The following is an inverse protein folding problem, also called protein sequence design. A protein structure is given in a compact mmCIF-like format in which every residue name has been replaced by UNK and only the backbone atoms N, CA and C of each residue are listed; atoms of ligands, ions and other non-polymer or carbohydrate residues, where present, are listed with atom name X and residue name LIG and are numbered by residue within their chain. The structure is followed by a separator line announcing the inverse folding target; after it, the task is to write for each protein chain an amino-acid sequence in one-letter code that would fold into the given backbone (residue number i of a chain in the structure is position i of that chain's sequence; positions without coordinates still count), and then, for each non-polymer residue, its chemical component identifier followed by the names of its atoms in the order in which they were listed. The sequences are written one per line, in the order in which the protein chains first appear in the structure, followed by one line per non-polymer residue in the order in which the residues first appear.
data_IF_659042778584
#
_entry.id   IF_659042778584
#
_cell.length_a   1.000
_cell.length_b   1.000
_cell.length_c   1.000
_cell.angle_alpha   90.00
_cell.angle_beta   90.00
_cell.angle_gamma   90.00
#
_symmetry.space_group_name_H-M   'P 1'
#
loop_
_entity.id
_entity.type
_entity.pdbx_description
1 polymer ?
#
# COMPACT_ATOMS: atom_id res chain seq x y z
N UNK A 1 34.49 11.58 -0.57
CA UNK A 1 34.91 12.84 -0.95
C UNK A 1 35.76 11.92 -2.07
N UNK A 2 36.53 10.83 -2.00
CA UNK A 2 36.89 10.48 -3.28
C UNK A 2 36.45 10.42 -4.79
N UNK A 3 34.70 9.97 -4.42
CA UNK A 3 33.70 9.74 -5.68
C UNK A 3 33.45 11.14 -6.15
N UNK A 4 33.21 11.71 -5.04
CA UNK A 4 33.32 13.33 -5.69
C UNK A 4 33.47 14.50 -6.42
N UNK A 5 35.43 14.19 -6.10
CA UNK A 5 36.26 14.57 -6.97
C UNK A 5 36.62 14.05 -8.00
N UNK A 6 36.17 12.65 -8.14
CA UNK A 6 36.23 11.90 -10.14
C UNK A 6 35.05 12.62 -10.58
N UNK A 7 33.87 12.77 -9.87
CA UNK A 7 32.68 13.41 -11.03
C UNK A 7 33.10 15.21 -10.88
N UNK A 8 34.30 15.79 -10.29
CA UNK A 8 34.68 17.15 -10.46
C UNK A 8 35.37 17.16 -11.76
N UNK A 9 36.43 16.25 -11.62
CA UNK A 9 37.45 16.09 -12.83
C UNK A 9 36.71 15.63 -14.11
N UNK A 10 35.56 14.82 -14.18
CA UNK A 10 34.79 14.43 -15.47
C UNK A 10 34.40 15.56 -15.98
N UNK A 11 33.59 16.39 -15.44
CA UNK A 11 32.70 17.29 -15.65
C UNK A 11 33.65 18.59 -16.26
N UNK A 12 34.80 18.61 -15.42
CA UNK A 12 35.91 19.94 -15.73
C UNK A 12 36.17 19.48 -17.54
N UNK A 13 36.82 17.84 -17.81
CA UNK A 13 37.50 17.20 -18.60
C UNK A 13 36.55 17.81 -19.76
N UNK A 14 34.83 18.05 -19.65
CA UNK A 14 34.44 17.69 -20.91
C UNK A 14 33.76 19.61 -20.54
N UNK A 15 34.64 20.48 -20.33
CA UNK A 15 34.57 22.31 -20.65
C UNK A 15 33.01 21.96 -19.97
N UNK A 16 32.37 21.77 -19.03
CA UNK A 16 31.22 22.55 -18.11
C UNK A 16 31.52 23.90 -17.39
N UNK A 17 30.90 24.61 -17.54
CA UNK A 17 31.23 25.38 -16.53
C UNK A 17 30.81 25.19 -14.76
N UNK A 18 31.86 26.00 -14.43
CA UNK A 18 32.20 25.63 -13.16
C UNK A 18 30.78 25.91 -11.87
N UNK A 19 30.25 26.96 -12.45
CA UNK A 19 28.89 26.70 -11.53
C UNK A 19 27.69 25.77 -11.73
N UNK A 20 27.69 25.39 -12.63
CA UNK A 20 26.93 23.80 -13.27
C UNK A 20 27.68 22.78 -12.60
N UNK A 21 28.96 22.76 -12.31
CA UNK A 21 30.04 21.17 -11.83
C UNK A 21 29.22 21.46 -10.17
N UNK A 22 29.33 23.00 -9.53
CA UNK A 22 28.93 23.42 -7.98
C UNK A 22 27.24 22.84 -7.88
N UNK A 23 26.32 23.09 -8.51
CA UNK A 23 25.05 22.81 -8.84
C UNK A 23 25.31 21.06 -8.46
N UNK A 24 25.68 20.52 -9.70
CA UNK A 24 26.00 19.25 -9.97
C UNK A 24 26.26 17.99 -8.58
N UNK A 25 27.61 18.80 -7.90
CA UNK A 25 28.17 18.22 -6.82
C UNK A 25 27.22 18.16 -5.88
N UNK A 26 26.49 19.47 -5.36
CA UNK A 26 25.77 19.40 -4.47
C UNK A 26 24.15 18.46 -4.44
N UNK A 27 23.76 18.45 -6.00
CA UNK A 27 23.10 17.51 -6.09
C UNK A 27 23.49 16.00 -5.98
N UNK A 28 24.82 15.69 -6.55
CA UNK A 28 25.55 14.20 -6.00
C UNK A 28 25.12 13.88 -4.49
N UNK A 29 25.79 14.65 -3.83
CA UNK A 29 26.02 14.90 -2.39
C UNK A 29 24.16 14.46 -1.95
N UNK A 30 23.25 15.23 -1.73
CA UNK A 30 21.86 15.33 -1.66
C UNK A 30 21.23 13.48 -2.11
N UNK A 31 21.91 13.36 -3.34
CA UNK A 31 21.09 11.97 -3.33
C UNK A 31 21.50 10.99 -3.03
N UNK A 32 22.98 10.99 -2.83
CA UNK A 32 24.04 10.01 -2.40
C UNK A 32 23.67 9.59 -0.58
N UNK A 33 23.65 10.96 0.11
CA UNK A 33 22.58 10.95 1.44
C UNK A 33 21.33 10.24 1.68
N UNK A 34 20.33 10.56 0.67
CA UNK A 34 18.82 9.70 0.56
C UNK A 34 19.29 8.65 -0.30
N UNK A 35 20.56 7.97 -0.34
CA UNK A 35 20.65 6.66 -1.00
C UNK A 35 19.94 6.84 -2.18
N UNK A 36 19.78 7.51 -3.16
CA UNK A 36 18.83 7.66 -4.43
C UNK A 36 19.29 7.16 -5.81
N UNK A 37 19.72 7.02 -6.84
CA UNK A 37 20.46 7.40 -7.99
C UNK A 37 20.44 8.43 -8.50
N UNK A 38 21.57 9.23 -9.18
CA UNK A 38 21.84 10.13 -9.75
C UNK A 38 21.48 10.51 -10.62
N UNK A 39 20.46 11.58 -11.34
CA UNK A 39 19.61 11.65 -12.42
C UNK A 39 19.86 13.12 -12.46
N UNK A 40 20.45 13.66 -13.68
CA UNK A 40 20.84 14.77 -13.48
C UNK A 40 19.73 15.74 -14.54
N UNK A 41 19.50 14.96 -15.57
CA UNK A 41 18.06 15.51 -16.65
C UNK A 41 17.64 14.06 -17.38
N UNK A 42 16.34 14.60 -18.07
CA UNK A 42 15.15 13.43 -18.33
C UNK A 42 15.86 12.65 -19.42
N UNK A 43 17.09 13.04 -20.17
CA UNK A 43 17.80 11.80 -21.08
C UNK A 43 18.46 11.54 -20.20
N UNK A 44 19.39 11.60 -19.61
CA UNK A 44 20.21 10.68 -18.19
C UNK A 44 18.84 10.00 -17.90
N UNK A 45 17.95 9.69 -17.22
CA UNK A 45 16.60 9.60 -17.02
C UNK A 45 16.34 8.25 -17.83
N UNK A 46 15.87 8.38 -19.10
CA UNK A 46 15.35 7.56 -20.10
C UNK A 46 17.06 6.44 -20.46
N UNK A 47 18.14 6.71 -20.44
CA UNK A 47 19.14 5.97 -20.22
C UNK A 47 19.47 4.79 -19.42
N UNK A 48 18.54 5.43 -17.89
CA UNK A 48 18.77 4.33 -17.07
C UNK A 48 17.87 3.59 -17.20
N UNK A 49 16.66 3.75 -17.39
CA UNK A 49 15.24 3.07 -17.54
C UNK A 49 15.37 2.04 -18.94
N UNK A 50 16.04 2.53 -19.67
CA UNK A 50 16.78 2.00 -21.13
C UNK A 50 15.51 2.21 -22.11
N UNK A 51 14.98 2.91 -22.06
CA UNK A 51 13.60 3.55 -22.86
C UNK A 51 13.77 4.88 -23.70
N UNK A 52 13.28 5.05 -24.89
CA UNK A 52 13.77 6.09 -25.95
C UNK A 52 13.01 7.32 -25.31
N UNK A 53 14.22 8.60 -25.73
CA UNK A 53 13.85 9.67 -24.44
C UNK A 53 12.53 10.47 -25.38
N UNK A 54 12.39 10.13 -26.47
CA UNK A 54 10.92 10.44 -26.82
C UNK A 54 9.76 10.03 -26.11
N UNK A 55 9.79 9.04 -25.93
CA UNK A 55 8.79 7.76 -25.53
C UNK A 55 8.64 8.67 -23.95
N UNK A 56 9.99 8.97 -23.44
CA UNK A 56 9.15 9.16 -21.75
C UNK A 56 9.26 10.65 -22.10
N UNK A 57 9.42 11.44 -22.54
CA UNK A 57 8.55 12.98 -23.21
C UNK A 57 7.21 12.79 -23.46
N UNK A 58 6.87 11.91 -23.97
CA UNK A 58 5.79 11.47 -24.31
C UNK A 58 4.34 10.90 -23.13
N UNK A 59 5.14 10.24 -22.27
CA UNK A 59 4.88 9.94 -20.81
C UNK A 59 4.76 10.96 -19.97
N UNK A 60 5.40 11.71 -19.99
CA UNK A 60 5.49 13.20 -19.00
C UNK A 60 4.51 13.90 -19.52
N UNK A 61 3.94 14.17 -20.54
CA UNK A 61 3.36 15.02 -21.63
C UNK A 61 1.81 14.92 -21.83
N UNK A 62 1.52 13.16 -21.76
CA UNK A 62 0.64 12.80 -21.87
C UNK A 62 0.24 11.22 -20.97
N UNK A 63 0.16 11.18 -19.96
CA UNK A 63 0.42 10.51 -18.99
C UNK A 63 -1.00 9.17 -19.04
N UNK A 64 -2.21 10.08 -19.17
CA UNK A 64 -3.53 9.60 -19.08
C UNK A 64 -3.36 8.14 -20.25
N UNK A 65 -2.70 8.62 -21.35
CA UNK A 65 -2.46 8.09 -23.18
C UNK A 65 -1.92 6.49 -22.21
N UNK A 66 -1.26 6.32 -21.12
CA UNK A 66 -0.07 5.19 -21.12
C UNK A 66 -1.14 4.40 -20.02
N UNK A 67 -2.14 4.93 -19.19
CA UNK A 67 -3.09 4.13 -18.52
C UNK A 67 -4.04 3.53 -19.58
N UNK A 68 -4.78 2.13 -19.03
CA UNK A 68 -5.51 1.47 -19.47
C UNK A 68 -6.82 1.62 -18.05
N UNK A 69 -8.00 2.15 -18.20
CA UNK A 69 -8.93 2.27 -17.57
C UNK A 69 -9.43 1.26 -17.16
N UNK A 70 -10.62 0.63 -16.23
CA UNK A 70 -11.38 -0.22 -16.25
C UNK A 70 -11.96 -0.08 -14.59
N UNK A 71 -13.17 -0.65 -14.72
CA UNK A 71 -14.25 -0.55 -13.62
C UNK A 71 -14.39 -2.10 -13.10
N UNK A 72 -14.25 -2.03 -11.26
CA UNK A 72 -14.53 -3.28 -10.90
C UNK A 72 -15.46 -3.35 -9.87
N UNK A 73 -16.74 -3.71 -9.79
CA UNK A 73 -17.35 -4.11 -8.47
C UNK A 73 -16.91 -4.39 -6.56
N UNK A 74 -17.60 -3.44 -5.96
CA UNK A 74 -16.65 -3.52 -4.87
C UNK A 74 -17.44 -4.09 -3.98
N UNK A 75 -17.00 -5.01 -3.19
CA UNK A 75 -17.74 -6.24 -2.22
C UNK A 75 -19.38 -5.02 -1.50
N UNK A 76 -19.21 -4.19 -1.31
CA UNK A 76 -20.67 -2.98 -0.55
C UNK A 76 -20.87 -2.60 -1.19
N UNK A 77 -21.11 -2.79 -2.62
CA UNK A 77 -21.95 -1.98 -3.80
C UNK A 77 -21.08 -1.11 -4.48
N UNK A 78 -21.45 -0.31 -5.94
CA UNK A 78 -20.49 0.81 -5.90
C UNK A 78 -19.14 0.02 -6.95
N UNK A 79 -19.18 1.09 -7.44
CA UNK A 79 -18.03 0.70 -8.55
C UNK A 79 -15.96 1.38 -8.33
N UNK A 80 -15.61 1.14 -8.67
CA UNK A 80 -13.92 0.89 -8.30
C UNK A 80 -13.54 1.19 -9.70
N UNK A 81 -12.99 2.31 -10.17
CA UNK A 81 -11.87 2.98 -11.04
C UNK A 81 -10.56 2.27 -10.90
N UNK A 82 -10.13 1.45 -11.81
CA UNK A 82 -8.64 0.91 -11.81
C UNK A 82 -8.14 1.58 -12.92
N UNK A 83 -6.98 2.51 -12.42
CA UNK A 83 -5.69 2.85 -13.65
C UNK A 83 -4.78 1.83 -13.98
N UNK A 84 -4.68 0.88 -14.37
CA UNK A 84 -3.40 0.06 -14.88
C UNK A 84 -2.39 0.86 -15.69
N UNK A 85 -1.10 1.32 -15.31
CA UNK A 85 -0.52 1.66 -16.18
C UNK A 85 -0.40 0.08 -17.55
N UNK A 86 0.08 0.52 -18.60
CA UNK A 86 0.68 -0.07 -20.02
C UNK A 86 1.90 -0.21 -19.71
N UNK A 87 3.04 -1.34 -20.32
CA UNK A 87 4.24 -1.91 -19.73
C UNK A 87 5.32 -1.06 -19.47
N UNK A 88 5.26 -0.01 -20.66
CA UNK A 88 6.16 0.68 -20.85
C UNK A 88 5.99 1.92 -19.20
N UNK A 89 5.26 2.08 -18.83
CA UNK A 89 4.47 3.26 -18.26
C UNK A 89 4.97 2.35 -16.77
N UNK A 90 4.61 1.06 -16.75
CA UNK A 90 4.82 0.29 -15.70
C UNK A 90 6.33 -0.20 -15.19
N UNK A 91 6.75 -0.40 -16.09
CA UNK A 91 8.51 -0.41 -16.32
C UNK A 91 9.14 0.87 -15.14
N UNK A 92 8.60 2.14 -16.05
CA UNK A 92 9.15 3.10 -15.16
C UNK A 92 8.84 3.06 -13.90
N UNK A 93 7.51 2.55 -13.49
CA UNK A 93 7.02 3.21 -12.57
C UNK A 93 7.95 1.73 -11.22
N UNK A 94 7.71 1.07 -11.60
CA UNK A 94 8.45 -0.30 -11.09
C UNK A 94 10.25 -0.02 -10.93
N UNK A 95 11.01 0.88 -11.99
CA UNK A 95 11.80 1.60 -11.29
C UNK A 95 12.20 2.39 -10.96
N UNK A 96 11.18 3.12 -10.15
CA UNK A 96 11.05 3.99 -9.42
C UNK A 96 11.01 3.69 -8.10
N UNK A 97 9.92 2.80 -7.94
CA UNK A 97 9.93 1.84 -6.54
C UNK A 97 10.83 1.19 -6.43
N UNK A 98 11.74 0.45 -6.83
CA UNK A 98 12.74 0.01 -6.42
C UNK A 98 14.05 0.44 -6.48
N UNK A 99 14.17 1.87 -7.26
CA UNK A 99 15.48 2.60 -6.86
C UNK A 99 15.55 4.00 -5.84
N UNK A 100 14.15 4.32 -5.77
CA UNK A 100 13.90 5.52 -5.14
C UNK A 100 13.31 5.38 -4.14
N UNK A 101 11.79 4.89 -4.13
CA UNK A 101 11.10 4.96 -3.31
C UNK A 101 11.39 3.71 -2.30
N UNK A 102 11.44 2.67 -2.35
CA UNK A 102 12.26 2.09 -1.18
C UNK A 102 13.19 2.25 -0.11
N UNK A 103 14.23 3.52 -0.38
CA UNK A 103 15.28 4.07 0.05
C UNK A 103 14.64 5.06 0.83
N UNK A 104 13.24 5.36 0.54
CA UNK A 104 12.47 6.49 1.68
C UNK A 104 12.14 5.88 2.96
N UNK A 105 12.06 6.51 3.96
CA UNK A 105 11.67 6.26 5.32
C UNK A 105 10.02 6.39 5.30
N UNK A 106 9.68 5.18 5.46
CA UNK A 106 8.20 5.15 6.32
C UNK A 106 7.72 4.82 7.54
N UNK A 107 6.42 5.62 7.85
CA UNK A 107 6.40 5.41 9.29
C UNK A 107 6.06 4.04 9.67
N UNK A 108 6.75 3.69 10.87
CA UNK A 108 6.25 2.50 12.06
C UNK A 108 4.86 1.98 12.33
N UNK A 109 4.01 2.97 12.43
CA UNK A 109 2.21 2.65 12.46
C UNK A 109 1.68 2.63 10.62
N UNK A 110 2.51 3.22 9.70
CA UNK A 110 1.34 2.59 8.57
C UNK A 110 1.91 1.29 8.36
N UNK A 111 0.83 -0.10 8.19
CA UNK A 111 1.16 -0.96 7.88
C UNK A 111 0.69 -1.74 6.35
N UNK A 112 0.25 -1.38 5.24
CA UNK A 112 -0.49 -1.09 4.30
C UNK A 112 0.79 -0.79 3.10
N UNK A 113 0.84 -1.87 1.81
CA UNK A 113 1.72 -1.80 0.92
C UNK A 113 3.30 -1.76 1.41
N UNK A 114 3.93 -2.00 2.43
CA UNK A 114 5.02 -1.75 2.80
C UNK A 114 5.26 -3.24 3.36
N UNK A 115 6.87 -3.47 2.59
CA UNK A 115 7.46 -4.75 2.30
C UNK A 115 7.60 -5.20 4.05
N UNK A 116 7.68 -6.67 4.18
CA UNK A 116 7.46 -7.24 5.52
C UNK A 116 6.59 -6.95 6.48
N UNK A 117 5.60 -5.70 6.11
CA UNK A 117 4.57 -5.78 6.93
C UNK A 117 2.98 -6.04 6.37
N UNK A 118 2.11 -6.47 7.39
CA UNK A 118 0.80 -7.58 6.37
C UNK A 118 -0.71 -6.84 7.73
N UNK A 119 -1.65 -7.28 6.92
CA UNK A 119 -3.27 -7.11 8.11
C UNK A 119 -2.85 -7.91 9.13
N UNK A 120 -1.95 -8.58 9.60
CA UNK A 120 -1.66 -9.27 10.76
C UNK A 120 -0.68 -8.05 11.50
N UNK A 121 0.39 -7.68 11.21
CA UNK A 121 1.27 -6.88 11.85
C UNK A 121 0.47 -5.46 11.71
N UNK A 122 -0.44 -5.13 11.05
CA UNK A 122 -1.39 -3.91 11.42
C UNK A 122 -2.73 -4.14 12.42
N UNK A 123 -3.20 -5.30 12.59
CA UNK A 123 -3.93 -5.77 13.20
C UNK A 123 -3.35 -5.98 14.82
N UNK A 124 -2.49 -6.77 15.37
CA UNK A 124 -2.02 -6.93 16.47
C UNK A 124 -1.66 -6.21 17.24
N UNK A 125 -1.33 -5.06 17.12
CA UNK A 125 -1.11 -3.84 18.26
C UNK A 125 -2.65 -3.71 18.84
N UNK A 126 -3.72 -3.95 18.21
CA UNK A 126 -5.08 -3.89 18.54
C UNK A 126 -6.27 -4.96 19.39
N UNK A 127 -5.02 -6.14 19.87
CA UNK A 127 -5.70 -6.89 20.70
C UNK A 127 -5.94 -6.81 22.03
N UNK A 128 -7.20 -7.22 22.47
CA UNK A 128 -7.39 -7.25 23.72
C UNK A 128 -8.54 -6.10 24.05
N UNK A 129 -8.20 -5.26 23.16
CA UNK A 129 -8.54 -3.76 23.43
C UNK A 129 -10.57 -3.69 23.92
N UNK A 130 -10.48 -2.69 24.56
CA UNK A 130 -12.06 -2.34 24.97
C UNK A 130 -12.77 -1.80 23.90
N UNK A 131 -12.28 -0.53 23.53
CA UNK A 131 -12.76 0.35 22.62
C UNK A 131 -11.82 0.28 21.53
N UNK A 132 -12.28 0.02 20.17
CA UNK A 132 -11.60 0.74 18.93
C UNK A 132 -12.88 1.45 17.92
N UNK A 133 -11.59 2.24 17.45
CA UNK A 133 -12.16 3.33 16.70
C UNK A 133 -11.26 3.02 15.22
N UNK A 134 -12.34 3.01 14.44
CA UNK A 134 -12.19 3.25 12.41
C UNK A 134 -12.20 4.06 11.94
N UNK A 135 -11.21 4.87 11.08
CA UNK A 135 -11.85 5.80 10.10
C UNK A 135 -11.09 5.65 9.06
N UNK A 136 -11.51 5.97 8.10
CA UNK A 136 -11.48 5.79 6.83
C UNK A 136 -11.18 6.71 5.99
N UNK A 137 -10.05 7.48 4.75
CA UNK A 137 -9.95 8.57 4.02
C UNK A 137 -10.50 8.29 2.61
N UNK A 138 -11.10 9.18 2.90
CA UNK A 138 -12.09 9.51 1.61
C UNK A 138 -11.44 10.01 0.09
N UNK A 139 -11.53 9.03 -1.04
CA UNK A 139 -10.76 9.33 -2.33
C UNK A 139 -9.30 9.17 -2.09
N UNK A 140 -8.71 8.23 -1.53
CA UNK A 140 -7.55 8.32 -1.01
C UNK A 140 -6.58 8.61 -1.92
N UNK A 141 -6.55 7.95 -2.97
CA UNK A 141 -5.12 7.84 -3.57
C UNK A 141 -5.45 9.69 -4.77
N UNK A 142 -6.90 9.71 -5.10
CA UNK A 142 -6.94 11.20 -6.28
C UNK A 142 -6.59 11.88 -5.14
N UNK A 143 -6.72 12.06 -3.52
CA UNK A 143 -6.62 13.65 -2.75
C UNK A 143 -5.35 13.73 -2.97
N UNK A 144 -4.18 13.06 -3.32
CA UNK A 144 -3.41 13.27 -3.27
C UNK A 144 -2.51 14.09 -4.74
N UNK A 145 -2.38 15.14 -4.75
CA UNK A 145 -1.87 15.80 -5.93
C UNK A 145 -0.67 15.53 -6.44
N UNK A 146 -0.06 15.79 -7.52
CA UNK A 146 1.48 15.83 -8.14
C UNK A 146 2.01 16.79 -7.75
N UNK A 147 1.42 17.85 -7.09
CA UNK A 147 2.31 18.51 -5.75
C UNK A 147 3.58 18.32 -5.18
N UNK A 148 2.81 16.67 -4.07
CA UNK A 148 3.42 16.54 -2.97
C UNK A 148 4.59 15.61 -3.76
N UNK A 149 4.13 14.71 -4.34
CA UNK A 149 5.09 13.25 -5.38
C UNK A 149 6.54 14.75 -5.83
N UNK A 150 5.93 15.88 -6.30
CA UNK A 150 7.17 16.61 -7.03
C UNK A 150 8.18 17.69 -6.10
N UNK A 151 7.52 17.51 -4.51
CA UNK A 151 8.14 18.15 -3.94
C UNK A 151 9.30 17.08 -2.98
N UNK A 152 8.26 15.71 -3.14
CA UNK A 152 9.01 14.35 -2.35
C UNK A 152 10.35 14.70 -3.14
N UNK A 153 10.30 14.58 -4.52
CA UNK A 153 11.73 14.39 -5.58
C UNK A 153 12.90 15.18 -4.74
N UNK A 154 12.32 16.92 -5.06
CA UNK A 154 12.56 18.06 -5.02
C UNK A 154 13.42 17.51 -3.47
N UNK A 155 12.86 17.45 -2.50
CA UNK A 155 13.52 17.23 -0.87
C UNK A 155 14.35 16.23 -1.08
N UNK A 156 14.52 15.48 -2.28
CA UNK A 156 15.75 13.93 -2.16
C UNK A 156 16.92 14.56 -2.57
N UNK A 157 16.73 15.52 -3.17
CA UNK A 157 17.68 16.43 -3.94
C UNK A 157 17.68 16.31 -5.47
N UNK A 158 16.19 16.07 -6.07
CA UNK A 158 16.69 16.16 -7.78
C UNK A 158 16.24 17.50 -8.42
N UNK A 159 16.86 17.76 -9.37
CA UNK A 159 16.58 19.26 -10.06
C UNK A 159 14.75 19.47 -10.03
N UNK A 160 14.58 20.41 -10.13
CA UNK A 160 12.88 20.66 -10.75
C UNK A 160 12.06 19.93 -11.88
N UNK A 161 13.14 19.86 -12.92
CA UNK A 161 12.51 19.31 -14.10
C UNK A 161 12.73 17.59 -14.15
N UNK A 162 13.84 17.09 -13.33
CA UNK A 162 13.31 15.85 -12.95
C UNK A 162 13.00 15.28 -12.32
N UNK A 163 12.37 16.08 -11.12
CA UNK A 163 11.17 15.93 -10.09
C UNK A 163 10.00 15.84 -10.36
N UNK A 164 9.28 16.52 -11.48
CA UNK A 164 8.54 16.84 -12.00
C UNK A 164 8.26 15.13 -13.21
N UNK A 165 9.28 15.34 -13.77
CA UNK A 165 9.44 14.02 -14.68
C UNK A 165 8.43 12.67 -13.50
N UNK A 166 9.92 12.54 -12.69
CA UNK A 166 9.79 11.60 -11.34
C UNK A 166 8.05 11.60 -11.26
N UNK A 167 7.61 12.64 -10.94
CA UNK A 167 6.00 12.94 -10.47
C UNK A 167 5.00 12.60 -11.37
N UNK A 168 5.04 13.18 -12.75
CA UNK A 168 4.35 12.61 -13.73
C UNK A 168 4.31 11.45 -14.21
N UNK A 169 5.58 10.71 -13.84
CA UNK A 169 5.49 9.13 -14.19
C UNK A 169 4.47 8.26 -13.27
N UNK A 170 4.35 9.21 -12.08
CA UNK A 170 3.87 7.97 -11.06
C UNK A 170 2.01 8.58 -10.80
N UNK A 171 2.15 10.21 -11.49
CA UNK A 171 1.03 10.00 -11.57
C UNK A 171 -0.39 10.00 -12.80
N UNK A 172 -1.54 9.72 -12.68
CA UNK A 172 -2.43 10.20 -13.79
C UNK A 172 -3.53 11.44 -13.53
N UNK A 173 -3.76 12.57 -14.34
CA UNK A 173 -4.35 13.24 -14.48
C UNK A 173 -4.13 14.33 -13.02
N UNK A 174 -2.81 14.25 -12.95
CA UNK A 174 -2.42 15.35 -12.14
C UNK A 174 -2.23 14.88 -10.42
N UNK A 175 -2.69 13.24 -10.31
CA UNK A 175 -2.85 12.73 -8.53
C UNK A 175 -2.56 11.39 -8.89
N UNK A 176 -2.42 10.76 -7.55
CA UNK A 176 -2.30 9.23 -7.37
C UNK A 176 -3.04 8.63 -7.89
N UNK A 177 -3.12 7.55 -8.53
CA UNK A 177 -4.21 6.93 -8.79
C UNK A 177 -4.24 4.83 -8.57
N UNK A 178 -5.33 4.46 -8.25
CA UNK A 178 -5.66 3.50 -7.99
C UNK A 178 -4.79 2.18 -9.24
N UNK A 179 -3.96 1.10 -9.09
CA UNK A 179 -3.37 0.62 -10.51
C UNK A 179 -2.47 1.24 -10.79
N UNK A 180 -1.76 1.90 -10.29
CA UNK A 180 -0.33 2.01 -10.21
C UNK A 180 0.91 1.96 -9.55
N UNK A 181 1.78 0.94 -9.93
CA UNK A 181 2.79 0.52 -8.83
C UNK A 181 3.07 1.20 -7.96
N UNK A 182 3.11 2.20 -7.69
CA UNK A 182 3.82 3.46 -7.23
C UNK A 182 3.24 4.11 -5.99
N UNK A 183 2.08 4.17 -6.43
CA UNK A 183 0.80 4.89 -5.80
C UNK A 183 1.00 4.36 -4.31
N UNK A 184 0.54 2.88 -4.09
CA UNK A 184 0.50 2.63 -2.87
C UNK A 184 1.91 2.85 -1.81
N UNK A 185 2.91 2.76 -1.89
CA UNK A 185 4.15 3.21 -1.40
C UNK A 185 4.39 4.80 -1.61
N UNK A 186 4.17 5.46 -2.25
CA UNK A 186 4.15 6.91 -2.23
C UNK A 186 2.66 7.36 -1.30
N UNK A 187 1.79 6.88 -1.12
CA UNK A 187 1.18 7.39 -0.15
C UNK A 187 1.46 7.30 1.62
N UNK A 188 2.86 6.38 1.72
CA UNK A 188 3.22 5.81 2.90
C UNK A 188 4.55 6.96 3.10
N UNK A 189 5.11 7.42 2.24
CA UNK A 189 5.97 8.19 2.51
C UNK A 189 5.46 9.80 2.75
N UNK A 190 4.21 10.21 2.31
CA UNK A 190 4.15 11.63 1.99
C UNK A 190 3.19 11.40 3.06
N UNK A 191 2.19 10.42 3.81
CA UNK A 191 1.71 10.23 5.12
C UNK A 191 2.20 10.49 6.04
N UNK A 192 3.89 10.07 5.99
CA UNK A 192 4.86 9.92 7.18
C UNK A 192 4.53 11.05 8.99
N UNK A 193 4.50 12.03 7.91
CA UNK A 193 3.84 13.38 9.01
C UNK A 193 2.87 13.25 9.78
N UNK A 194 2.14 12.67 9.05
CA UNK A 194 0.11 12.54 9.51
C UNK A 194 0.13 11.22 10.49
N UNK A 195 0.88 10.49 10.16
CA UNK A 195 1.45 9.12 10.80
C UNK A 195 2.14 9.74 12.30
N UNK A 196 3.15 10.47 12.14
CA UNK A 196 3.72 11.05 13.11
C UNK A 196 2.86 11.80 14.50
N UNK A 197 1.86 12.62 13.98
CA UNK A 197 0.99 13.78 14.82
C UNK A 197 -0.29 12.30 15.03
N UNK A 198 -0.94 11.81 14.59
CA UNK A 198 -1.57 10.55 15.09
C UNK A 198 -1.55 10.09 16.14
N UNK A 199 -0.24 9.35 15.47
CA UNK A 199 0.89 8.59 16.69
C UNK A 199 0.88 9.02 17.74
N UNK A 200 1.53 10.58 17.82
CA UNK A 200 1.48 11.52 19.09
C UNK A 200 0.29 11.82 19.43
N UNK A 201 -0.90 12.05 18.92
CA UNK A 201 -2.29 12.31 19.56
C UNK A 201 -2.72 10.58 20.64
N UNK A 202 -2.48 9.62 19.67
CA UNK A 202 -2.98 8.76 20.64
C UNK A 202 -1.96 8.24 21.84
N UNK A 203 -0.92 8.21 21.65
CA UNK A 203 -0.29 8.12 22.99
C UNK A 203 -0.73 8.90 24.15
N UNK A 204 -0.98 10.16 23.78
CA UNK A 204 -1.42 11.17 24.91
C UNK A 204 -2.27 10.53 25.28
N UNK A 205 -3.77 9.73 24.53
CA UNK A 205 -4.85 9.71 25.39
C UNK A 205 -4.77 7.79 25.52
N UNK A 206 -3.16 7.18 25.92
CA UNK A 206 -3.10 6.09 26.12
C UNK A 206 -4.02 4.67 24.89
N UNK A 207 -3.65 5.25 23.96
CA UNK A 207 -4.26 4.80 22.94
C UNK A 207 -2.93 4.07 21.55
N UNK A 208 -3.40 3.11 21.21
CA UNK A 208 -2.63 2.44 20.09
C UNK A 208 -3.03 3.10 19.05
N UNK A 209 -2.32 3.05 18.00
CA UNK A 209 -2.40 3.85 16.76
C UNK A 209 -1.90 2.78 15.60
N UNK A 210 -2.70 2.69 14.41
CA UNK A 210 -2.24 2.17 13.30
C UNK A 210 -2.96 2.28 11.85
N UNK A 211 -2.25 2.43 10.72
CA UNK A 211 -2.81 3.11 9.84
C UNK A 211 -2.56 1.78 8.42
N UNK A 212 -3.58 0.96 7.82
CA UNK A 212 -3.43 0.35 6.71
C UNK A 212 -4.27 0.93 5.32
N UNK A 213 -2.80 1.15 4.59
CA UNK A 213 -3.80 2.60 3.58
C UNK A 213 -4.95 3.47 3.89
N UNK A 214 -5.90 3.80 3.71
CA UNK A 214 -6.65 4.72 3.75
C UNK A 214 -7.42 4.00 5.08
N UNK A 215 -7.43 3.02 5.84
CA UNK A 215 -8.15 2.39 7.05
C UNK A 215 -6.74 3.19 8.27
N UNK A 216 -7.56 3.84 9.14
CA UNK A 216 -6.99 4.78 10.50
C UNK A 216 -7.87 3.63 11.45
N UNK A 217 -6.76 2.99 12.59
CA UNK A 217 -7.59 1.88 13.62
C UNK A 217 -6.47 2.81 14.68
N UNK A 218 -7.54 3.08 15.60
CA UNK A 218 -7.21 3.30 17.08
C UNK A 218 -7.81 2.22 18.20
N UNK A 219 -6.68 2.41 19.31
CA UNK A 219 -7.60 1.48 19.91
C UNK A 219 -7.37 1.52 21.90
N UNK A 220 -7.74 1.60 22.69
CA UNK A 220 -7.40 0.62 24.18
C UNK A 220 -8.40 0.75 24.82
N UNK A 221 -8.66 1.53 26.53
CA UNK A 221 -8.83 1.18 27.37
C UNK A 221 -9.91 1.97 27.34
N UNK A 222 -10.12 3.20 27.16
CA UNK A 222 -11.15 4.35 26.34
C UNK A 222 -10.44 5.25 25.35
N UNK A 223 -12.02 5.47 24.75
CA UNK A 223 -12.14 6.44 23.87
C UNK A 223 -12.53 8.13 23.80
N UNK A 224 -12.16 9.13 24.03
CA UNK A 224 -13.12 10.29 24.43
C UNK A 224 -13.82 10.68 22.70
N UNK A 225 -15.32 11.02 23.11
CA UNK A 225 -15.86 11.41 22.06
C UNK A 225 -15.53 12.84 21.07
N UNK A 226 -14.65 13.16 21.93
CA UNK A 226 -13.83 14.40 20.88
C UNK A 226 -12.59 13.90 19.74
N UNK A 227 -12.23 12.38 20.20
CA UNK A 227 -11.31 12.06 19.73
C UNK A 227 -11.01 11.85 18.48
N UNK A 228 -12.60 12.00 17.33
CA UNK A 228 -12.94 11.65 16.06
C UNK A 228 -12.70 13.01 14.80
N UNK A 229 -13.03 13.64 15.95
CA UNK A 229 -13.29 15.24 15.38
C UNK A 229 -11.93 15.51 15.51
N UNK A 230 -11.02 15.80 16.36
CA UNK A 230 -9.79 16.26 17.07
C UNK A 230 -8.79 15.29 15.48
N UNK A 231 -8.95 13.97 15.42
CA UNK A 231 -8.12 13.57 13.99
C UNK A 231 -8.68 13.71 12.83
N UNK A 232 -9.94 14.29 12.52
CA UNK A 232 -10.62 15.09 11.49
C UNK A 232 -9.70 16.20 11.12
N UNK A 233 -9.68 17.15 12.05
CA UNK A 233 -9.23 18.48 12.31
C UNK A 233 -8.05 17.87 11.66
N UNK A 234 -6.70 17.16 12.31
CA UNK A 234 -5.49 16.98 12.10
C UNK A 234 -5.20 16.33 10.51
N UNK A 235 -6.24 15.87 9.95
CA UNK A 235 -6.62 14.89 8.41
C UNK A 235 -6.76 15.97 7.59
N UNK A 236 -7.66 17.21 7.87
CA UNK A 236 -7.97 18.22 7.26
C UNK A 236 -7.00 19.36 7.12
N UNK A 237 -6.06 19.42 7.74
CA UNK A 237 -4.67 20.67 7.73
C UNK A 237 -3.27 19.75 6.86
N UNK A 238 -4.10 18.06 6.62
CA UNK A 238 -3.04 17.69 5.34
C UNK A 238 -4.01 18.07 4.24
N UNK A 239 -5.03 18.34 4.36
CA UNK A 239 -5.72 18.82 2.82
C UNK A 239 -6.84 17.09 2.60
N UNK A 240 -6.71 16.25 3.54
CA UNK A 240 -7.47 14.94 3.47
C UNK A 240 -8.87 15.05 3.56
N UNK A 241 -9.68 14.42 3.47
CA UNK A 241 -10.48 13.81 4.08
C UNK A 241 -11.57 12.79 4.98
N UNK A 242 -12.09 12.96 6.00
CA UNK A 242 -12.19 11.94 6.46
C UNK A 242 -13.48 11.31 5.87
N UNK A 243 -14.10 9.81 5.63
CA UNK A 243 -15.10 9.58 5.53
C UNK A 243 -15.95 9.51 6.86
N UNK A 244 -16.88 9.94 7.04
CA UNK A 244 -17.33 9.93 8.37
C UNK A 244 -18.81 8.95 8.39
N UNK A 245 -19.30 8.56 7.00
CA UNK A 245 -20.21 6.94 6.94
C UNK A 245 -19.38 5.86 7.01
N UNK A 246 -18.14 6.09 7.04
CA UNK A 246 -17.34 4.72 7.33
C UNK A 246 -16.89 4.84 8.81
N UNK A 247 -16.67 6.21 9.43
CA UNK A 247 -16.19 6.02 10.96
C UNK A 247 -17.29 5.17 11.53
N UNK A 248 -16.79 4.58 12.73
CA UNK A 248 -17.11 3.13 13.55
C UNK A 248 -16.00 3.22 14.72
N UNK A 249 -16.97 3.89 15.59
CA UNK A 249 -16.85 3.17 17.09
C UNK A 249 -17.12 1.47 18.18
N UNK A 250 -16.77 1.22 18.14
CA UNK A 250 -16.98 -0.34 18.88
C UNK A 250 -16.56 -0.57 20.46
N UNK A 251 -17.47 -0.15 21.37
CA UNK A 251 -17.44 -0.67 22.77
C UNK A 251 -17.53 -1.61 22.95
N UNK A 252 -17.22 -2.40 23.78
CA UNK A 252 -17.66 -3.48 25.01
C UNK A 252 -18.25 -4.59 23.76
N UNK A 253 -17.52 -4.44 22.59
CA UNK A 253 -18.58 -5.54 21.40
C UNK A 253 -17.49 -6.52 21.11
N UNK A 254 -17.78 -7.92 21.09
CA UNK A 254 -17.49 -9.07 20.90
C UNK A 254 -16.92 -8.85 19.33
N UNK A 255 -17.14 -8.23 18.63
CA UNK A 255 -17.36 -7.71 17.28
C UNK A 255 -15.99 -6.65 16.53
N UNK A 256 -14.63 -6.64 16.93
CA UNK A 256 -13.78 -6.12 16.98
C UNK A 256 -13.10 -6.52 15.66
N UNK A 257 -13.09 -5.77 14.32
CA UNK A 257 -12.24 -6.11 13.04
C UNK A 257 -11.31 -5.27 12.34
N UNK A 258 -10.09 -5.43 12.34
CA UNK A 258 -9.09 -5.12 12.15
C UNK A 258 -8.28 -5.50 10.92
N UNK A 259 -8.70 -4.77 9.90
CA UNK A 259 -8.21 -5.69 8.10
C UNK A 259 -8.85 -6.87 8.09
N UNK A 260 -9.78 -7.37 8.25
CA UNK A 260 -10.77 -8.65 8.23
C UNK A 260 -10.17 -9.59 9.04
N UNK A 261 -9.57 -9.34 10.11
CA UNK A 261 -9.23 -9.93 11.72
C UNK A 261 -9.91 -9.47 12.62
N UNK A 262 -10.25 -10.54 13.48
CA UNK A 262 -10.70 -10.21 15.00
C UNK A 262 -9.83 -9.84 15.93
N UNK A 263 -9.84 -8.90 16.68
CA UNK A 263 -8.88 -8.61 17.32
C UNK A 263 -9.03 -8.28 18.99
N UNK A 264 -10.78 -8.95 18.98
CA UNK A 264 -11.52 -8.59 20.56
C UNK A 264 -10.83 -9.95 21.44
N UNK A 265 -9.59 -10.87 21.21
CA UNK A 265 -9.08 -11.50 22.23
C UNK A 265 -7.58 -11.24 21.78
N UNK A 266 -6.76 -12.08 23.11
CA UNK A 266 -5.43 -12.47 23.11
C UNK A 266 -4.61 -12.98 21.77
N UNK A 267 -5.42 -13.52 20.43
CA UNK A 267 -4.90 -13.86 19.37
C UNK A 267 -5.36 -13.46 18.90
N UNK A 268 -4.99 -12.97 17.38
CA UNK A 268 -5.65 -12.56 16.09
C UNK A 268 -6.75 -13.58 15.57
N UNK A 269 -7.78 -14.17 15.41
CA UNK A 269 -8.91 -14.83 14.35
C UNK A 269 -9.41 -13.93 13.20
N UNK A 270 -10.00 -15.36 12.63
CA UNK A 270 -10.33 -14.69 11.17
C UNK A 270 -12.12 -14.63 12.48
N UNK A 271 -12.91 -13.88 11.26
CA UNK A 271 -14.31 -13.94 11.40
C UNK A 271 -14.83 -14.48 11.59
N UNK A 272 -15.91 -15.08 12.26
CA UNK A 272 -17.25 -15.84 12.70
C UNK A 272 -17.57 -16.21 11.44
N UNK A 273 -17.69 -15.53 10.69
CA UNK A 273 -18.64 -15.45 9.09
C UNK A 273 -17.38 -16.01 8.11
N UNK A 274 -16.43 -15.81 8.44
CA UNK A 274 -15.48 -16.48 7.24
C UNK A 274 -14.86 -18.29 7.13
N UNK A 275 -14.74 -18.16 9.06
CA UNK A 275 -14.72 -19.52 9.49
C UNK A 275 -15.94 -20.52 9.37
N UNK A 276 -16.94 -20.24 9.21
CA UNK A 276 -18.47 -20.55 8.98
C UNK A 276 -18.52 -20.76 7.31
N UNK A 277 -18.04 -19.82 7.01
CA UNK A 277 -18.16 -20.04 4.78
C UNK A 277 -17.48 -21.27 4.92
N UNK A 278 -16.05 -21.50 5.11
CA UNK A 278 -14.67 -22.19 5.13
C UNK A 278 -15.48 -23.57 5.60
N UNK A 279 -15.62 -23.33 6.84
CA UNK A 279 -16.26 -25.26 7.24
C UNK A 279 -17.70 -25.65 6.34
N UNK A 280 -18.08 -24.66 6.16
CA UNK A 280 -19.47 -25.18 5.18
C UNK A 280 -18.90 -25.70 3.71
N UNK A 281 -18.16 -25.03 3.01
CA UNK A 281 -18.07 -25.67 1.67
C UNK A 281 -16.96 -26.73 2.23
N UNK A 282 -16.03 -26.90 2.74
CA UNK A 282 -15.44 -27.86 3.22
C UNK A 282 -16.29 -29.04 3.25
N UNK A 283 -17.53 -29.00 4.08
CA UNK A 283 -18.04 -30.38 4.77
C UNK A 283 -18.64 -30.84 3.90
N UNK A 284 -19.37 -29.94 2.72
CA UNK A 284 -20.05 -30.27 1.29
C UNK A 284 -19.09 -30.85 0.30
N UNK A 285 -17.60 -30.62 0.20
CA UNK A 285 -16.68 -31.39 -0.57
C UNK A 285 -16.59 -32.67 0.06
N UNK A 286 -16.33 -32.79 1.40
CA UNK A 286 -15.93 -34.19 1.96
C UNK A 286 -17.02 -34.93 1.76
N UNK A 287 -18.22 -34.87 2.03
CA UNK A 287 -19.34 -35.89 2.48
C UNK A 287 -19.77 -35.46 0.41
N UNK A 288 -20.26 -34.97 0.06
CA UNK A 288 -20.59 -35.10 -1.85
C UNK A 288 -19.79 -34.93 -2.53
N UNK A 289 -18.78 -35.37 -2.17
CA UNK A 289 -17.71 -34.72 -3.84
C UNK A 289 -17.66 -33.18 -3.66
N UNK A 290 -16.35 -33.02 -4.24
CA UNK A 290 -16.32 -31.55 -5.08
C UNK A 290 -16.89 -31.03 -6.63
N UNK A 291 -17.20 -31.96 -7.59
CA UNK A 291 -17.99 -31.60 -8.13
C UNK A 291 -19.36 -32.11 -8.35
N UNK A 292 -20.02 -32.48 -7.21
CA UNK A 292 -21.28 -32.56 -7.08
C UNK A 292 -21.59 -31.07 -6.15
N UNK A 293 -20.92 -30.56 -5.00
CA UNK A 293 -21.01 -29.26 -4.93
C UNK A 293 -20.75 -28.46 -5.36
N UNK A 294 -20.06 -28.04 -6.32
CA UNK A 294 -19.89 -27.40 -7.19
C UNK A 294 -21.13 -26.85 -8.50
N UNK A 295 -21.92 -27.88 -8.36
CA UNK A 295 -22.80 -28.66 -9.51
C UNK A 295 -24.44 -27.67 -8.64
N UNK A 296 -24.51 -28.36 -7.46
CA UNK A 296 -25.46 -27.82 -5.98
C UNK A 296 -25.82 -26.35 -6.20
N UNK A 297 -24.51 -25.46 -6.16
CA UNK A 297 -24.18 -24.33 -5.43
C UNK A 297 -24.00 -23.55 -6.59
N UNK A 298 -24.41 -24.06 -8.10
CA UNK A 298 -23.95 -23.33 -9.19
C UNK A 298 -22.42 -22.44 -8.97
N UNK A 299 -21.42 -22.65 -9.01
CA UNK A 299 -20.38 -22.22 -8.52
C UNK A 299 -19.63 -22.22 -10.50
N UNK A 300 -19.81 -20.90 -10.79
CA UNK A 300 -19.11 -21.05 -12.33
C UNK A 300 -17.63 -20.45 -12.58
N UNK A 301 -16.93 -20.47 -11.06
CA UNK A 301 -15.32 -19.88 -11.00
C UNK A 301 -14.73 -21.62 -11.01
N UNK A 302 -13.68 -20.88 -12.09
CA UNK A 302 -13.05 -22.78 -12.38
C UNK A 302 -11.53 -22.49 -11.39
N UNK A 303 -11.32 -21.48 -10.33
CA UNK A 303 -10.40 -21.66 -9.09
C UNK A 303 -10.91 -21.63 -8.06
N UNK A 304 -11.92 -22.04 -7.88
CA UNK A 304 -12.88 -22.11 -6.50
C UNK A 304 -12.22 -23.28 -5.60
N UNK A 305 -11.85 -24.52 -5.84
CA UNK A 305 -11.05 -24.51 -4.90
C UNK A 305 -9.70 -24.30 -4.32
N UNK A 306 -9.35 -23.67 -5.18
CA UNK A 306 -7.88 -22.86 -5.03
C UNK A 306 -8.52 -21.73 -4.01
N UNK A 307 -9.29 -21.12 -4.38
CA UNK A 307 -10.09 -19.64 -3.59
C UNK A 307 -10.53 -20.63 -2.12
N UNK A 308 -11.08 -21.81 -2.30
CA UNK A 308 -11.24 -22.15 -0.42
C UNK A 308 -9.92 -22.35 -0.08
N UNK A 309 -8.92 -23.63 -0.51
CA UNK A 309 -7.50 -23.74 0.21
C UNK A 309 -6.80 -22.41 0.23
N UNK A 310 -6.99 -20.82 -0.31
CA UNK A 310 -6.63 -20.15 0.11
C UNK A 310 -7.24 -19.23 1.27
N UNK A 311 -8.73 -19.51 1.53
CA UNK A 311 -9.20 -19.43 2.92
C UNK A 311 -8.85 -20.11 3.75
N UNK A 312 -8.54 -20.84 4.07
CA UNK A 312 -7.64 -22.16 4.48
C UNK A 312 -6.62 -21.91 5.22
N UNK A 313 -5.71 -21.45 4.27
CA UNK A 313 -4.09 -20.82 4.72
C UNK A 313 -4.49 -19.70 5.41
N UNK A 314 -5.11 -18.67 4.78
CA UNK A 314 -5.10 -17.76 5.73
C UNK A 314 -5.66 -17.75 7.00
N UNK A 315 -6.63 -18.99 7.10
CA UNK A 315 -6.82 -19.02 8.51
C UNK A 315 -5.85 -19.84 9.50
N UNK A 316 -5.21 -20.57 8.92
CA UNK A 316 -4.12 -21.17 9.28
C UNK A 316 -2.68 -19.72 9.94
N UNK A 317 -2.70 -18.96 8.82
CA UNK A 317 -1.79 -17.99 9.40
C UNK A 317 -2.08 -16.90 10.20
N UNK A 318 -3.69 -16.85 10.78
CA UNK A 318 -4.08 -16.13 11.68
C UNK A 318 -4.24 -16.92 13.01
N UNK A 319 -4.51 -17.98 12.81
CA UNK A 319 -4.77 -19.25 13.88
C UNK A 319 -3.93 -20.33 13.29
N UNK A 320 -2.62 -20.39 13.78
CA UNK A 320 -1.51 -21.85 13.63
C UNK A 320 -1.02 -22.85 14.13
N UNK A 321 -2.06 -22.70 15.67
CA UNK A 321 -2.52 -24.03 16.07
C UNK A 321 -3.76 -24.60 16.10
N UNK A 322 -4.73 -23.95 14.81
CA UNK A 322 -6.33 -24.50 14.43
C UNK A 322 -6.52 -25.90 14.13
N UNK A 323 -6.47 -26.69 15.30
CA UNK A 323 -7.21 -28.12 14.91
C UNK A 323 -7.87 -28.26 13.19
N UNK A 324 -9.05 -27.08 13.60
CA UNK A 324 -10.52 -27.17 12.58
C UNK A 324 -9.61 -26.54 11.25
N UNK A 325 -8.92 -25.68 11.35
CA UNK A 325 -8.25 -25.18 9.91
C UNK A 325 -7.07 -26.30 9.44
N UNK A 326 -6.53 -27.28 10.18
CA UNK A 326 -5.75 -28.47 9.79
C UNK A 326 -6.54 -29.15 9.05
N UNK A 327 -7.84 -29.85 9.45
CA UNK A 327 -8.50 -30.77 9.13
C UNK A 327 -9.13 -30.14 7.89
N UNK A 328 -9.64 -29.09 7.87
CA UNK A 328 -9.99 -28.23 6.11
C UNK A 328 -9.06 -28.34 5.23
N UNK A 329 -7.74 -28.70 5.60
CA UNK A 329 -7.22 -28.44 4.21
C UNK A 329 -6.21 -29.55 4.65
N UNK A 330 -6.65 -30.61 5.27
CA UNK A 330 -6.26 -32.22 5.14
C UNK A 330 -7.22 -32.70 4.15
N UNK A 331 -8.75 -32.26 4.00
CA UNK A 331 -9.61 -32.69 3.50
C UNK A 331 -9.82 -32.19 2.07
N UNK A 332 -9.12 -30.57 1.60
CA UNK A 332 -9.12 -30.33 0.25
C UNK A 332 -7.67 -30.57 -0.27
N UNK A 333 -6.49 -31.51 0.31
CA UNK A 333 -5.34 -31.32 -0.37
C UNK A 333 -5.22 -32.54 -1.37
N UNK A 334 -6.34 -33.65 -1.15
CA UNK A 334 -6.37 -34.67 -2.21
C UNK A 334 -6.66 -34.82 -3.65
N UNK A 335 -7.67 -33.29 -3.41
CA UNK A 335 -8.38 -32.91 -4.86
C UNK A 335 -7.29 -31.57 -5.44
N UNK A 336 -6.13 -31.63 -5.21
CA UNK A 336 -5.15 -31.21 -5.56
C UNK A 336 -4.03 -32.58 -6.55
N UNK A 337 -3.45 -32.58 -7.38
CA UNK A 337 -3.16 -33.55 -8.24
C UNK A 337 -1.40 -33.10 -7.18
N UNK A 338 -0.59 -33.92 -7.21
CA UNK A 338 0.74 -34.32 -6.56
C UNK A 338 1.82 -33.09 -6.50
N UNK A 339 1.00 -31.61 -7.17
CA UNK A 339 2.11 -30.66 -6.99
C UNK A 339 1.80 -30.19 -6.08
N UNK A 340 0.88 -29.79 -4.71
CA UNK A 340 0.57 -29.47 -3.92
C UNK A 340 0.67 -29.91 -2.51
N UNK A 341 1.37 -31.36 -2.83
CA UNK A 341 1.83 -31.72 -1.04
C UNK A 341 3.42 -31.85 -0.53
N UNK A 342 3.87 -30.71 -1.29
CA UNK A 342 5.41 -29.80 -0.45
C UNK A 342 5.03 -29.08 0.29
#
# INVERSE_FOLDING_TARGET
MKKINEWKQFFLSRGIPQKTIDQYVDQIKSLTASNSPIIFEVEHLSLLLGIEYLTIQAMINGTPRFYREFTIKKRNGGNRTIHAPYPSLLQCQDWIYQNILLNCAVHDNAHGYIPKRSIFTNASPHLSCNVLLKMDLKDFFPSIGIGWVVNLFSGLGYSHGVSYALASLCCNNGCLVQGASTSPYLTNILLHGLDERLTKLASKSNLKYTRYADDMTFSGGYISNKLPALIESIVNEYGLVVNTAKTKLMINKNKKIVTGLSVAADTLRITRELRRSIKQAVYYIERYGFLSHVSQEKIKDPFYLDSVLGKVNFWLQAEPHSSDAKNCRDVLLPHFGKNYQE
#
